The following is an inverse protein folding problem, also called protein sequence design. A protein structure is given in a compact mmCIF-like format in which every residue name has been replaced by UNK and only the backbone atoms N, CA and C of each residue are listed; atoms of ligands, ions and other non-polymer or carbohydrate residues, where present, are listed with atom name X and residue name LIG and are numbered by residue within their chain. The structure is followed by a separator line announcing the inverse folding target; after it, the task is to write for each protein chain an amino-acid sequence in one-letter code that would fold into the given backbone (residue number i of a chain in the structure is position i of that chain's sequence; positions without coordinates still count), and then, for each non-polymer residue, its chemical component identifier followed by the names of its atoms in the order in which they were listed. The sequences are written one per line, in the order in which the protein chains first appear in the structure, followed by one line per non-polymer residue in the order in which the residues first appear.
data_IF_361111248729
#
_entry.id   IF_361111248729
#
_cell.length_a   1.000
_cell.length_b   1.000
_cell.length_c   1.000
_cell.angle_alpha   90.00
_cell.angle_beta   90.00
_cell.angle_gamma   90.00
#
_symmetry.space_group_name_H-M   'P 1'
#
loop_
_entity.id
_entity.type
_entity.pdbx_description
1 polymer ?
2 non-polymer ?
3 non-polymer ?
4 water ?
#
# COMPACT_ATOMS: atom_id res chain seq x y z
N UNK A 2 -4.50 10.42 30.14
CA UNK A 2 -5.37 10.63 28.99
C UNK A 2 -6.15 9.36 28.66
N UNK A 3 -7.36 9.53 28.12
CA UNK A 3 -8.20 8.38 27.84
C UNK A 3 -7.70 7.64 26.60
N UNK A 4 -7.76 6.31 26.57
CA UNK A 4 -7.33 5.59 25.37
C UNK A 4 -8.18 5.96 24.16
N UNK A 5 -7.59 5.81 22.99
CA UNK A 5 -8.33 5.95 21.75
C UNK A 5 -9.41 4.87 21.69
N UNK A 6 -10.53 5.21 21.04
CA UNK A 6 -11.62 4.26 20.84
C UNK A 6 -12.10 4.32 19.39
N UNK A 7 -12.80 3.26 18.97
CA UNK A 7 -13.36 3.18 17.63
C UNK A 7 -14.69 3.92 17.60
N UNK A 8 -14.82 4.99 16.81
CA UNK A 8 -16.12 5.65 16.68
C UNK A 8 -17.09 4.76 15.90
N UNK A 9 -18.36 4.84 16.26
CA UNK A 9 -19.39 4.13 15.50
C UNK A 9 -19.60 4.81 14.15
N UNK A 10 -20.06 4.02 13.17
CA UNK A 10 -20.50 4.59 11.91
C UNK A 10 -21.75 5.43 12.16
N UNK A 11 -21.93 6.53 11.43
CA UNK A 11 -23.15 7.33 11.60
C UNK A 11 -24.32 6.87 10.75
N UNK A 12 -24.26 5.68 10.17
CA UNK A 12 -25.30 5.14 9.29
C UNK A 12 -25.11 3.63 9.30
N UNK A 13 -26.09 2.92 8.74
CA UNK A 13 -26.02 1.47 8.63
C UNK A 13 -24.94 1.07 7.62
N UNK A 14 -24.43 -0.17 7.77
CA UNK A 14 -23.38 -0.63 6.88
C UNK A 14 -23.72 -0.43 5.41
N UNK A 15 -24.98 -0.67 5.03
CA UNK A 15 -25.40 -0.68 3.63
C UNK A 15 -25.92 0.68 3.17
N UNK A 16 -25.79 1.73 3.98
CA UNK A 16 -26.41 3.01 3.67
C UNK A 16 -25.82 3.71 2.46
N UNK A 17 -24.61 3.36 2.05
CA UNK A 17 -23.94 4.00 0.92
C UNK A 17 -24.08 3.21 -0.37
N UNK A 18 -24.87 2.14 -0.38
CA UNK A 18 -25.08 1.40 -1.61
C UNK A 18 -25.90 2.24 -2.58
N UNK A 19 -25.68 2.07 -3.88
CA UNK A 19 -24.81 1.08 -4.51
C UNK A 19 -23.35 1.54 -4.63
N UNK A 20 -23.05 2.73 -4.14
CA UNK A 20 -21.77 3.37 -4.39
C UNK A 20 -20.62 2.69 -3.65
N UNK A 21 -20.82 2.37 -2.38
CA UNK A 21 -19.86 1.61 -1.58
C UNK A 21 -20.62 0.52 -0.85
N UNK A 22 -20.22 -0.73 -1.05
CA UNK A 22 -21.01 -1.85 -0.54
C UNK A 22 -20.98 -1.95 0.98
N UNK A 23 -22.09 -2.48 1.52
CA UNK A 23 -22.12 -2.84 2.93
C UNK A 23 -21.07 -3.87 3.29
N UNK A 24 -20.76 -4.78 2.38
CA UNK A 24 -19.70 -5.76 2.63
C UNK A 24 -18.39 -5.07 2.98
N UNK A 25 -18.00 -4.07 2.18
CA UNK A 25 -16.79 -3.30 2.45
C UNK A 25 -16.95 -2.47 3.72
N UNK A 26 -18.08 -1.78 3.88
CA UNK A 26 -18.17 -0.89 5.04
C UNK A 26 -17.97 -1.65 6.34
N UNK A 27 -18.54 -2.85 6.42
CA UNK A 27 -18.42 -3.64 7.65
C UNK A 27 -16.98 -4.06 7.91
N UNK A 28 -16.31 -4.65 6.91
CA UNK A 28 -14.91 -5.03 7.10
C UNK A 28 -14.06 -3.82 7.40
N UNK A 29 -14.26 -2.77 6.62
CA UNK A 29 -13.41 -1.60 6.68
C UNK A 29 -13.47 -0.94 8.05
N UNK A 30 -14.67 -0.72 8.56
CA UNK A 30 -14.82 -0.08 9.86
C UNK A 30 -14.56 -1.05 11.01
N UNK A 31 -15.20 -2.22 10.97
CA UNK A 31 -15.18 -3.09 12.14
C UNK A 31 -13.86 -3.83 12.31
N UNK A 32 -13.15 -4.13 11.22
CA UNK A 32 -11.87 -4.80 11.28
C UNK A 32 -10.72 -3.81 11.11
N UNK A 33 -10.66 -3.09 10.00
CA UNK A 33 -9.47 -2.29 9.72
C UNK A 33 -9.33 -1.12 10.69
N UNK A 34 -10.40 -0.34 10.88
CA UNK A 34 -10.27 0.81 11.77
C UNK A 34 -10.02 0.36 13.20
N UNK A 35 -10.67 -0.72 13.64
CA UNK A 35 -10.40 -1.24 14.97
C UNK A 35 -8.91 -1.53 15.18
N UNK A 36 -8.23 -2.05 14.16
CA UNK A 36 -6.82 -2.37 14.30
C UNK A 36 -5.97 -1.13 14.50
N UNK A 37 -6.31 0.00 13.86
CA UNK A 37 -5.54 1.22 14.09
C UNK A 37 -5.75 1.76 15.49
N UNK A 38 -6.97 1.65 16.00
CA UNK A 38 -7.23 2.07 17.39
C UNK A 38 -6.36 1.27 18.34
N UNK A 39 -6.36 -0.05 18.20
CA UNK A 39 -5.53 -0.88 19.06
C UNK A 39 -4.06 -0.54 18.85
N UNK A 40 -3.64 -0.40 17.60
CA UNK A 40 -2.25 -0.12 17.31
C UNK A 40 -1.77 1.20 17.90
N UNK A 41 -2.65 2.20 17.92
CA UNK A 41 -2.26 3.50 18.46
C UNK A 41 -2.14 3.43 19.98
N UNK A 42 -3.10 2.79 20.64
CA UNK A 42 -2.99 2.60 22.08
C UNK A 42 -1.77 1.77 22.43
N UNK A 43 -1.51 0.71 21.66
CA UNK A 43 -0.35 -0.13 21.93
C UNK A 43 0.93 0.65 21.74
N UNK A 44 1.01 1.50 20.72
CA UNK A 44 2.23 2.27 20.50
C UNK A 44 2.52 3.19 21.68
N UNK A 45 1.49 3.85 22.20
CA UNK A 45 1.69 4.72 23.35
C UNK A 45 2.09 3.92 24.58
N UNK A 46 1.47 2.75 24.80
CA UNK A 46 1.86 1.91 25.92
C UNK A 46 3.32 1.48 25.79
N UNK A 47 3.73 1.11 24.59
CA UNK A 47 5.10 0.64 24.39
C UNK A 47 6.10 1.77 24.51
N UNK A 48 5.74 2.98 24.12
CA UNK A 48 6.62 4.13 24.33
C UNK A 48 6.80 4.43 25.81
N UNK A 49 5.71 4.33 26.59
CA UNK A 49 5.83 4.56 28.03
C UNK A 49 6.72 3.50 28.67
N UNK A 50 6.56 2.25 28.23
CA UNK A 50 7.40 1.17 28.74
C UNK A 50 8.86 1.39 28.35
N UNK A 51 9.11 1.83 27.13
CA UNK A 51 10.49 2.06 26.71
C UNK A 51 11.14 3.18 27.51
N UNK A 52 10.39 4.25 27.78
CA UNK A 52 10.91 5.31 28.64
C UNK A 52 11.25 4.76 30.02
N UNK A 53 10.33 3.99 30.60
CA UNK A 53 10.49 3.55 31.98
C UNK A 53 11.61 2.52 32.10
N UNK A 54 11.77 1.63 31.13
CA UNK A 54 12.74 0.53 31.23
C UNK A 54 14.07 0.83 30.56
N UNK A 55 14.20 1.98 29.91
CA UNK A 55 15.48 2.34 29.29
C UNK A 55 15.71 1.72 27.92
N UNK A 56 14.65 1.48 27.15
CA UNK A 56 14.73 0.78 25.87
C UNK A 56 14.46 1.71 24.69
N UNK A 57 14.90 2.97 24.79
CA UNK A 57 14.65 3.91 23.70
C UNK A 57 15.48 3.62 22.46
N UNK A 58 16.35 2.61 22.46
CA UNK A 58 16.94 2.16 21.21
C UNK A 58 15.90 1.62 20.24
N UNK A 59 14.67 1.36 20.70
CA UNK A 59 13.60 0.95 19.81
C UNK A 59 12.77 2.12 19.30
N UNK A 60 13.23 3.36 19.53
CA UNK A 60 12.42 4.54 19.25
C UNK A 60 11.96 4.62 17.79
N UNK A 61 12.80 4.23 16.83
CA UNK A 61 12.38 4.36 15.43
C UNK A 61 11.16 3.48 15.16
N UNK A 62 11.15 2.28 15.72
CA UNK A 62 10.03 1.39 15.53
C UNK A 62 8.79 1.95 16.20
N UNK A 63 8.93 2.37 17.44
CA UNK A 63 7.75 2.81 18.18
C UNK A 63 7.18 4.09 17.60
N UNK A 64 8.03 4.96 17.07
CA UNK A 64 7.50 6.18 16.47
C UNK A 64 6.86 5.94 15.11
N UNK A 65 7.30 4.93 14.37
CA UNK A 65 6.65 4.58 13.09
C UNK A 65 5.27 3.91 13.46
N UNK A 66 5.27 3.04 14.45
CA UNK A 66 4.01 2.41 14.83
C UNK A 66 3.00 3.45 15.31
N UNK A 67 3.46 4.45 16.06
CA UNK A 67 2.57 5.51 16.50
C UNK A 67 2.05 6.31 15.31
N UNK A 68 2.94 6.78 14.44
CA UNK A 68 2.50 7.60 13.31
C UNK A 68 1.53 6.82 12.41
N UNK A 69 1.89 5.59 12.05
CA UNK A 69 1.06 4.81 11.14
C UNK A 69 -0.33 4.58 11.71
N UNK A 70 -0.41 4.14 12.95
CA UNK A 70 -1.70 3.80 13.55
C UNK A 70 -2.49 5.04 13.94
N UNK A 71 -1.84 6.06 14.52
CA UNK A 71 -2.59 7.26 14.86
C UNK A 71 -3.09 7.95 13.59
N UNK A 72 -2.25 8.00 12.56
CA UNK A 72 -2.70 8.56 11.29
C UNK A 72 -3.87 7.75 10.71
N UNK A 73 -3.79 6.42 10.77
CA UNK A 73 -4.91 5.62 10.29
C UNK A 73 -6.18 5.91 11.06
N UNK A 74 -6.06 6.07 12.38
CA UNK A 74 -7.21 6.38 13.22
C UNK A 74 -7.78 7.77 12.89
N UNK A 75 -6.92 8.77 12.80
CA UNK A 75 -7.36 10.11 12.41
C UNK A 75 -8.07 10.06 11.06
N UNK A 76 -7.43 9.44 10.07
CA UNK A 76 -7.94 9.50 8.72
C UNK A 76 -9.32 8.84 8.61
N UNK A 77 -9.50 7.68 9.25
CA UNK A 77 -10.78 7.01 9.16
C UNK A 77 -11.83 7.70 10.03
N UNK A 78 -11.42 8.31 11.14
CA UNK A 78 -12.34 9.09 11.96
C UNK A 78 -12.98 10.22 11.14
N UNK A 79 -12.21 10.87 10.28
CA UNK A 79 -12.75 11.90 9.40
C UNK A 79 -13.56 11.28 8.26
N UNK A 80 -13.09 10.15 7.74
CA UNK A 80 -13.71 9.52 6.56
C UNK A 80 -15.18 9.16 6.79
N UNK A 81 -15.52 8.48 7.89
CA UNK A 81 -16.90 7.99 7.99
C UNK A 81 -17.93 9.12 7.93
N UNK A 82 -17.82 10.20 8.70
CA UNK A 82 -18.83 11.26 8.61
C UNK A 82 -18.71 12.10 7.36
N UNK A 83 -17.59 12.00 6.63
CA UNK A 83 -17.49 12.62 5.33
C UNK A 83 -18.40 11.96 4.29
N UNK A 84 -18.99 10.81 4.60
CA UNK A 84 -19.88 10.12 3.68
C UNK A 84 -21.31 10.17 4.21
N UNK A 85 -22.28 10.14 3.29
CA UNK A 85 -23.67 10.15 3.73
C UNK A 85 -24.55 9.59 2.63
N UNK A 86 -25.63 8.89 2.99
CA UNK A 86 -26.64 8.52 1.99
C UNK A 86 -27.40 9.72 1.47
N UNK A 87 -27.33 10.86 2.16
CA UNK A 87 -27.98 12.09 1.76
C UNK A 87 -26.96 13.11 1.28
N UNK A 88 -25.85 12.62 0.72
CA UNK A 88 -24.80 13.45 0.20
C UNK A 88 -24.80 13.50 -1.32
N UNK A 89 -23.64 13.83 -1.83
CA UNK A 89 -23.54 14.11 -3.22
C UNK A 89 -23.93 15.57 -3.41
N UNK A 90 -24.12 15.90 -4.67
CA UNK A 90 -24.43 17.22 -5.15
C UNK A 90 -23.19 18.14 -5.10
N UNK A 91 -23.17 19.28 -4.43
CA UNK A 91 -22.05 20.18 -4.51
C UNK A 91 -21.96 20.95 -3.22
N UNK A 92 -20.77 21.44 -2.92
CA UNK A 92 -20.63 22.33 -1.76
C UNK A 92 -21.26 23.68 -2.05
N UNK A 93 -21.82 24.28 -1.00
CA UNK A 93 -22.49 25.57 -1.11
C UNK A 93 -21.95 26.51 -0.04
N UNK A 94 -22.50 27.72 0.01
CA UNK A 94 -22.10 28.65 1.04
C UNK A 94 -20.62 29.00 0.97
N UNK A 95 -20.04 29.28 2.13
CA UNK A 95 -18.66 29.71 2.22
C UNK A 95 -17.68 28.61 1.74
N UNK A 96 -18.02 27.37 2.03
CA UNK A 96 -17.18 26.27 1.55
C UNK A 96 -17.16 26.20 0.03
N UNK A 97 -18.34 26.25 -0.59
CA UNK A 97 -18.41 26.27 -2.05
C UNK A 97 -17.65 27.44 -2.63
N UNK A 98 -17.79 28.62 -2.04
CA UNK A 98 -17.09 29.80 -2.54
C UNK A 98 -15.58 29.64 -2.39
N UNK A 99 -15.12 29.06 -1.27
CA UNK A 99 -13.68 28.89 -1.06
C UNK A 99 -13.09 27.87 -2.04
N UNK A 100 -13.85 26.82 -2.36
CA UNK A 100 -13.39 25.84 -3.35
C UNK A 100 -13.29 26.48 -4.72
N UNK A 101 -14.26 27.31 -5.08
CA UNK A 101 -14.20 28.04 -6.35
C UNK A 101 -12.95 28.92 -6.39
N UNK A 102 -12.68 29.62 -5.30
CA UNK A 102 -11.52 30.51 -5.27
C UNK A 102 -10.21 29.74 -5.33
N UNK A 103 -10.10 28.64 -4.60
CA UNK A 103 -8.84 27.92 -4.48
C UNK A 103 -8.53 27.05 -5.70
N UNK A 104 -9.57 26.51 -6.35
CA UNK A 104 -9.39 25.54 -7.43
C UNK A 104 -9.95 25.99 -8.77
N UNK A 105 -10.69 27.10 -8.81
CA UNK A 105 -11.28 27.62 -10.04
C UNK A 105 -12.78 27.38 -10.13
N UNK A 106 -13.20 26.18 -9.77
CA UNK A 106 -14.58 25.73 -9.85
C UNK A 106 -14.66 24.39 -9.13
N UNK A 107 -15.89 23.96 -8.85
CA UNK A 107 -16.08 22.64 -8.27
C UNK A 107 -15.58 21.57 -9.22
N UNK A 108 -15.86 21.72 -10.51
CA UNK A 108 -15.44 20.72 -11.48
C UNK A 108 -13.91 20.60 -11.52
N UNK A 109 -13.20 21.73 -11.46
CA UNK A 109 -11.74 21.68 -11.46
C UNK A 109 -11.21 21.06 -10.17
N UNK A 110 -11.84 21.37 -9.04
CA UNK A 110 -11.49 20.70 -7.80
C UNK A 110 -11.68 19.20 -7.93
N UNK A 111 -12.82 18.76 -8.47
CA UNK A 111 -13.04 17.32 -8.61
C UNK A 111 -12.00 16.68 -9.51
N UNK A 112 -11.61 17.36 -10.60
CA UNK A 112 -10.61 16.77 -11.49
C UNK A 112 -9.27 16.62 -10.77
N UNK A 113 -8.87 17.65 -10.02
CA UNK A 113 -7.61 17.58 -9.28
C UNK A 113 -7.68 16.51 -8.19
N UNK A 114 -8.76 16.51 -7.41
CA UNK A 114 -8.91 15.52 -6.35
C UNK A 114 -8.91 14.10 -6.92
N UNK A 115 -9.65 13.90 -8.02
CA UNK A 115 -9.73 12.57 -8.62
C UNK A 115 -8.38 12.12 -9.16
N UNK A 116 -7.61 13.04 -9.75
CA UNK A 116 -6.28 12.69 -10.24
C UNK A 116 -5.36 12.30 -9.07
N UNK A 117 -5.42 13.06 -7.99
CA UNK A 117 -4.64 12.70 -6.80
C UNK A 117 -5.05 11.33 -6.27
N UNK A 118 -6.34 11.02 -6.32
CA UNK A 118 -6.81 9.74 -5.78
C UNK A 118 -6.37 8.56 -6.65
N UNK A 119 -6.58 8.65 -7.97
CA UNK A 119 -6.27 7.52 -8.83
C UNK A 119 -4.76 7.37 -9.06
N UNK A 120 -4.00 8.42 -8.85
CA UNK A 120 -2.58 8.41 -9.14
C UNK A 120 -1.71 7.74 -8.12
N UNK A 121 -2.25 7.41 -6.95
CA UNK A 121 -1.41 6.91 -5.87
C UNK A 121 -0.69 5.64 -6.32
N UNK A 122 0.59 5.54 -5.95
CA UNK A 122 1.46 4.42 -6.25
C UNK A 122 1.69 3.73 -4.93
N UNK A 123 0.89 2.72 -4.65
CA UNK A 123 0.79 2.11 -3.33
C UNK A 123 -0.51 2.49 -2.65
N UNK A 124 -0.53 2.36 -1.32
CA UNK A 124 -1.68 2.75 -0.53
C UNK A 124 -1.64 4.24 -0.23
N UNK A 125 -2.80 4.88 -0.08
CA UNK A 125 -2.81 6.28 0.27
C UNK A 125 -4.21 6.86 0.24
N UNK A 126 -4.25 8.19 0.25
CA UNK A 126 -5.49 8.97 0.31
C UNK A 126 -5.38 10.20 -0.57
N UNK A 127 -6.51 10.67 -1.07
CA UNK A 127 -6.62 12.05 -1.53
C UNK A 127 -7.41 12.80 -0.49
N UNK A 128 -6.94 13.98 -0.09
CA UNK A 128 -7.64 14.76 0.92
C UNK A 128 -7.68 16.23 0.52
N UNK A 129 -8.75 16.90 0.95
CA UNK A 129 -8.84 18.34 0.99
C UNK A 129 -8.55 18.77 2.43
N UNK A 130 -7.66 19.75 2.58
CA UNK A 130 -7.23 20.17 3.90
C UNK A 130 -7.10 21.68 3.94
N UNK A 131 -7.07 22.21 5.15
CA UNK A 131 -6.79 23.62 5.38
C UNK A 131 -5.35 23.75 5.86
N UNK A 132 -4.54 24.51 5.12
CA UNK A 132 -3.18 24.83 5.57
C UNK A 132 -3.26 25.89 6.64
N UNK A 133 -2.84 25.53 7.87
CA UNK A 133 -2.94 26.47 8.99
C UNK A 133 -1.86 27.55 9.00
N UNK A 134 -0.87 27.46 8.13
CA UNK A 134 0.08 28.56 7.96
C UNK A 134 -0.45 29.57 6.95
N UNK A 135 -0.65 29.14 5.71
CA UNK A 135 -1.13 30.02 4.66
C UNK A 135 -2.60 30.39 4.72
N UNK A 136 -3.37 29.74 5.58
CA UNK A 136 -4.80 30.01 5.71
C UNK A 136 -5.51 29.84 4.36
N UNK A 137 -5.41 28.63 3.82
CA UNK A 137 -5.91 28.36 2.47
C UNK A 137 -6.18 26.89 2.29
N UNK A 138 -7.08 26.59 1.35
CA UNK A 138 -7.37 25.21 1.01
C UNK A 138 -6.29 24.62 0.13
N UNK A 139 -5.94 23.37 0.40
CA UNK A 139 -5.02 22.60 -0.45
C UNK A 139 -5.54 21.17 -0.53
N UNK A 140 -5.14 20.48 -1.60
CA UNK A 140 -5.25 19.03 -1.65
C UNK A 140 -3.91 18.46 -1.22
N UNK A 141 -3.96 17.36 -0.50
CA UNK A 141 -2.78 16.58 -0.18
C UNK A 141 -3.01 15.14 -0.60
N UNK A 142 -1.98 14.52 -1.18
CA UNK A 142 -2.03 13.12 -1.59
C UNK A 142 -1.21 12.34 -0.56
N UNK A 143 -1.87 11.70 0.38
CA UNK A 143 -1.17 11.01 1.47
C UNK A 143 -0.67 9.66 0.99
N UNK A 144 0.53 9.31 1.45
CA UNK A 144 1.11 7.99 1.24
C UNK A 144 0.87 7.18 2.50
N UNK A 145 0.38 5.96 2.33
CA UNK A 145 -0.02 5.08 3.44
C UNK A 145 -1.06 5.85 4.24
N UNK A 146 -0.83 6.15 5.52
CA UNK A 146 -1.66 7.08 6.27
C UNK A 146 -0.96 8.37 6.64
N UNK A 147 0.37 8.34 6.73
CA UNK A 147 1.16 9.24 7.54
C UNK A 147 2.25 9.95 6.73
N UNK A 148 2.20 9.88 5.41
CA UNK A 148 3.23 10.46 4.56
C UNK A 148 2.71 11.47 3.57
N UNK A 149 3.60 12.35 3.12
CA UNK A 149 3.34 13.33 2.06
C UNK A 149 2.37 14.41 2.52
N UNK A 150 2.55 14.93 3.74
CA UNK A 150 1.67 15.98 4.24
C UNK A 150 2.44 16.94 5.14
N UNK A 151 1.87 18.12 5.29
CA UNK A 151 2.46 19.18 6.10
C UNK A 151 1.86 19.17 7.49
N UNK A 152 2.71 19.32 8.49
CA UNK A 152 2.26 19.41 9.87
C UNK A 152 1.23 20.51 10.02
N UNK A 153 0.24 20.24 10.88
CA UNK A 153 -0.82 21.16 11.18
C UNK A 153 -1.96 21.18 10.19
N UNK A 154 -1.75 20.70 8.96
CA UNK A 154 -2.80 20.82 7.96
C UNK A 154 -4.02 20.04 8.45
N UNK A 155 -5.18 20.68 8.33
CA UNK A 155 -6.38 20.22 9.03
C UNK A 155 -7.30 19.52 8.06
N UNK A 156 -7.59 18.23 8.25
CA UNK A 156 -8.36 17.49 7.24
C UNK A 156 -9.83 17.90 7.17
N UNK A 157 -10.32 18.05 5.94
CA UNK A 157 -11.71 18.43 5.68
C UNK A 157 -12.49 17.32 4.96
N UNK A 158 -11.90 16.73 3.90
CA UNK A 158 -12.56 15.69 3.13
C UNK A 158 -11.51 14.64 2.77
N UNK A 159 -11.81 13.38 3.04
CA UNK A 159 -10.89 12.28 2.82
C UNK A 159 -11.46 11.28 1.85
N UNK A 160 -10.60 10.74 0.99
CA UNK A 160 -10.95 9.61 0.13
C UNK A 160 -9.89 8.53 0.32
N UNK A 161 -10.28 7.40 0.92
CA UNK A 161 -9.37 6.29 1.18
C UNK A 161 -9.13 5.52 -0.11
N UNK A 162 -7.87 5.49 -0.55
CA UNK A 162 -7.48 4.78 -1.76
C UNK A 162 -6.65 3.55 -1.47
N UNK A 163 -6.63 3.09 -0.22
CA UNK A 163 -6.12 1.75 0.03
C UNK A 163 -7.02 0.75 -0.70
N UNK A 164 -6.41 -0.33 -1.18
CA UNK A 164 -7.18 -1.30 -1.95
C UNK A 164 -8.31 -1.91 -1.13
N UNK A 165 -8.17 -2.06 0.19
CA UNK A 165 -9.27 -2.61 0.96
C UNK A 165 -10.52 -1.73 0.90
N UNK A 166 -10.37 -0.46 0.53
CA UNK A 166 -11.53 0.44 0.51
C UNK A 166 -12.42 0.20 -0.70
N UNK A 167 -11.92 -0.49 -1.73
CA UNK A 167 -12.67 -0.61 -2.97
C UNK A 167 -12.58 -1.96 -3.65
N UNK A 168 -11.61 -2.83 -3.32
CA UNK A 168 -11.28 -3.95 -4.20
C UNK A 168 -12.42 -4.95 -4.34
N UNK A 169 -13.12 -5.26 -3.24
CA UNK A 169 -14.16 -6.29 -3.35
C UNK A 169 -15.22 -5.91 -4.37
N UNK A 170 -15.47 -4.62 -4.53
CA UNK A 170 -16.55 -4.13 -5.39
C UNK A 170 -16.05 -3.71 -6.76
N UNK A 171 -14.96 -2.94 -6.81
CA UNK A 171 -14.47 -2.36 -8.04
C UNK A 171 -13.23 -3.04 -8.59
N UNK A 172 -12.68 -4.01 -7.89
CA UNK A 172 -11.50 -4.75 -8.36
C UNK A 172 -10.38 -3.72 -8.62
N UNK A 173 -9.66 -3.83 -9.73
CA UNK A 173 -8.59 -2.90 -10.04
C UNK A 173 -9.06 -1.56 -10.58
N UNK A 174 -10.36 -1.38 -10.83
CA UNK A 174 -10.85 -0.21 -11.56
C UNK A 174 -11.11 0.92 -10.57
N UNK A 175 -10.03 1.51 -10.08
CA UNK A 175 -10.22 2.50 -9.04
C UNK A 175 -10.90 3.76 -9.54
N UNK A 176 -10.83 4.08 -10.84
CA UNK A 176 -11.57 5.24 -11.35
C UNK A 176 -13.07 5.12 -11.12
N UNK A 177 -13.62 3.90 -11.17
CA UNK A 177 -15.05 3.74 -10.94
C UNK A 177 -15.41 3.96 -9.48
N UNK A 178 -14.50 3.58 -8.57
CA UNK A 178 -14.69 3.88 -7.16
C UNK A 178 -14.68 5.38 -6.92
N UNK A 179 -13.72 6.08 -7.53
CA UNK A 179 -13.63 7.53 -7.35
C UNK A 179 -14.87 8.21 -7.93
N UNK A 180 -15.31 7.78 -9.10
CA UNK A 180 -16.54 8.31 -9.67
C UNK A 180 -17.71 8.08 -8.72
N UNK A 181 -17.79 6.91 -8.11
CA UNK A 181 -18.90 6.58 -7.21
C UNK A 181 -18.88 7.46 -5.97
N UNK A 182 -17.69 7.75 -5.47
CA UNK A 182 -17.52 8.50 -4.23
C UNK A 182 -18.26 9.82 -4.24
N UNK A 183 -18.28 10.53 -5.37
CA UNK A 183 -18.89 11.84 -5.38
C UNK A 183 -20.37 11.78 -5.03
N UNK A 184 -21.02 10.64 -5.23
CA UNK A 184 -22.43 10.53 -4.93
C UNK A 184 -22.73 10.43 -3.44
N UNK A 185 -21.71 10.20 -2.60
CA UNK A 185 -21.91 10.01 -1.17
C UNK A 185 -21.15 11.02 -0.32
N UNK A 186 -20.58 12.07 -0.91
CA UNK A 186 -19.89 13.06 -0.10
C UNK A 186 -20.89 13.83 0.74
N UNK A 187 -20.60 13.94 2.03
CA UNK A 187 -21.43 14.67 2.99
C UNK A 187 -20.91 16.10 3.06
N UNK A 188 -21.37 16.96 2.16
CA UNK A 188 -20.83 18.31 2.08
C UNK A 188 -21.15 19.12 3.33
N UNK A 189 -22.23 18.80 4.03
CA UNK A 189 -22.53 19.50 5.28
C UNK A 189 -21.46 19.21 6.31
N UNK A 190 -20.96 17.97 6.34
CA UNK A 190 -19.86 17.63 7.25
C UNK A 190 -18.60 18.36 6.85
N UNK A 191 -18.26 18.36 5.56
CA UNK A 191 -17.08 19.08 5.13
C UNK A 191 -17.18 20.55 5.53
N UNK A 192 -18.37 21.14 5.38
CA UNK A 192 -18.56 22.55 5.71
C UNK A 192 -18.35 22.81 7.20
N UNK A 193 -18.82 21.91 8.06
CA UNK A 193 -18.58 22.06 9.50
C UNK A 193 -17.08 22.01 9.80
N UNK A 194 -16.39 21.04 9.21
CA UNK A 194 -14.95 20.94 9.39
C UNK A 194 -14.27 22.23 8.94
N UNK A 195 -14.70 22.79 7.82
CA UNK A 195 -14.11 24.02 7.29
C UNK A 195 -14.31 25.17 8.27
N UNK A 196 -15.48 25.25 8.89
CA UNK A 196 -15.71 26.29 9.88
C UNK A 196 -14.73 26.15 11.05
N UNK A 197 -14.54 24.92 11.53
CA UNK A 197 -13.57 24.67 12.60
C UNK A 197 -12.16 25.02 12.14
N UNK A 198 -11.78 24.60 10.93
CA UNK A 198 -10.40 24.75 10.47
C UNK A 198 -9.99 26.20 10.37
N UNK A 199 -10.91 27.07 9.93
CA UNK A 199 -10.54 28.45 9.67
C UNK A 199 -10.16 29.19 10.94
N UNK A 200 -10.45 28.64 12.11
CA UNK A 200 -10.07 29.22 13.37
C UNK A 200 -8.70 28.78 13.85
N UNK A 201 -8.00 27.97 13.08
CA UNK A 201 -6.70 27.41 13.47
C UNK A 201 -5.60 28.10 12.66
N UNK A 202 -4.58 28.60 13.36
CA UNK A 202 -3.39 29.19 12.75
C UNK A 202 -2.13 28.61 13.37
N UNK A 203 -1.09 28.51 12.59
CA UNK A 203 0.18 27.95 13.03
C UNK A 203 0.81 28.78 14.12
N UNK A 204 0.68 30.08 13.96
CA UNK A 204 1.25 31.02 14.91
C UNK A 204 2.78 31.04 14.88
N UNK B 2 17.12 -1.06 -27.00
CA UNK B 2 16.92 -2.46 -26.64
C UNK B 2 15.43 -2.80 -26.49
N UNK B 3 15.14 -4.09 -26.34
CA UNK B 3 13.77 -4.58 -26.49
C UNK B 3 12.93 -4.10 -25.30
N UNK B 4 11.70 -3.68 -25.55
CA UNK B 4 10.86 -3.21 -24.43
C UNK B 4 10.48 -4.33 -23.48
N UNK B 5 10.06 -3.93 -22.28
CA UNK B 5 9.53 -4.89 -21.34
C UNK B 5 8.24 -5.48 -21.90
N UNK B 6 7.98 -6.74 -21.53
CA UNK B 6 6.74 -7.42 -21.91
C UNK B 6 6.19 -8.19 -20.71
N UNK B 7 4.91 -8.50 -20.78
CA UNK B 7 4.24 -9.25 -19.73
C UNK B 7 4.50 -10.73 -19.91
N UNK B 8 5.16 -11.41 -18.96
CA UNK B 8 5.36 -12.85 -19.09
C UNK B 8 4.06 -13.58 -18.82
N UNK B 9 3.88 -14.68 -19.50
CA UNK B 9 2.68 -15.49 -19.24
C UNK B 9 2.85 -16.27 -17.94
N UNK B 10 1.72 -16.58 -17.30
CA UNK B 10 1.77 -17.48 -16.15
C UNK B 10 2.25 -18.85 -16.61
N UNK B 11 3.03 -19.56 -15.79
CA UNK B 11 3.55 -20.87 -16.20
C UNK B 11 2.73 -22.05 -15.72
N UNK B 12 1.48 -21.77 -15.35
CA UNK B 12 0.55 -22.79 -14.90
C UNK B 12 -0.85 -22.25 -15.17
N UNK B 13 -1.85 -23.10 -14.96
CA UNK B 13 -3.23 -22.70 -15.14
C UNK B 13 -3.58 -21.59 -14.16
N UNK B 14 -4.49 -20.69 -14.56
CA UNK B 14 -4.88 -19.61 -13.67
C UNK B 14 -5.49 -20.11 -12.36
N UNK B 15 -6.07 -21.31 -12.37
CA UNK B 15 -6.69 -21.89 -11.18
C UNK B 15 -5.82 -22.96 -10.53
N UNK B 16 -4.56 -23.05 -10.95
CA UNK B 16 -3.67 -24.11 -10.50
C UNK B 16 -3.31 -24.00 -9.02
N UNK B 17 -3.44 -22.82 -8.44
CA UNK B 17 -3.00 -22.58 -7.07
C UNK B 17 -4.15 -22.65 -6.08
N UNK B 18 -5.35 -22.98 -6.53
CA UNK B 18 -6.45 -23.19 -5.59
C UNK B 18 -6.16 -24.44 -4.77
N UNK B 19 -6.64 -24.50 -3.52
CA UNK B 19 -7.49 -23.51 -2.83
C UNK B 19 -6.69 -22.44 -2.06
N UNK B 20 -5.42 -22.29 -2.40
CA UNK B 20 -4.54 -21.39 -1.67
C UNK B 20 -4.59 -19.96 -2.19
N UNK B 21 -4.59 -19.78 -3.51
CA UNK B 21 -4.75 -18.47 -4.15
C UNK B 21 -5.74 -18.68 -5.28
N UNK B 22 -6.83 -17.93 -5.28
CA UNK B 22 -7.93 -18.22 -6.19
C UNK B 22 -7.61 -17.84 -7.63
N UNK B 23 -8.28 -18.52 -8.56
CA UNK B 23 -8.18 -18.12 -9.96
C UNK B 23 -8.67 -16.71 -10.21
N UNK B 24 -9.68 -16.28 -9.45
CA UNK B 24 -10.17 -14.91 -9.56
C UNK B 24 -9.05 -13.90 -9.34
N UNK B 25 -8.27 -14.10 -8.28
CA UNK B 25 -7.12 -13.24 -8.00
C UNK B 25 -6.07 -13.39 -9.08
N UNK B 26 -5.73 -14.62 -9.48
CA UNK B 26 -4.64 -14.79 -10.43
C UNK B 26 -4.94 -14.06 -11.74
N UNK B 27 -6.18 -14.11 -12.20
CA UNK B 27 -6.55 -13.42 -13.43
C UNK B 27 -6.39 -11.92 -13.32
N UNK B 28 -6.99 -11.30 -12.31
CA UNK B 28 -6.87 -9.86 -12.15
C UNK B 28 -5.42 -9.45 -11.92
N UNK B 29 -4.75 -10.18 -11.03
CA UNK B 29 -3.42 -9.80 -10.58
C UNK B 29 -2.43 -9.87 -11.72
N UNK B 30 -2.45 -10.96 -12.49
CA UNK B 30 -1.53 -11.07 -13.61
C UNK B 30 -1.97 -10.25 -14.81
N UNK B 31 -3.23 -10.38 -15.22
CA UNK B 31 -3.64 -9.81 -16.50
C UNK B 31 -3.84 -8.31 -16.42
N UNK B 32 -4.24 -7.79 -15.26
CA UNK B 32 -4.48 -6.35 -15.14
C UNK B 32 -3.34 -5.65 -14.41
N UNK B 33 -3.04 -6.08 -13.19
CA UNK B 33 -2.05 -5.34 -12.41
C UNK B 33 -0.66 -5.42 -13.04
N UNK B 34 -0.19 -6.63 -13.39
CA UNK B 34 1.17 -6.72 -13.93
C UNK B 34 1.24 -6.02 -15.28
N UNK B 35 0.22 -6.15 -16.11
CA UNK B 35 0.23 -5.44 -17.38
C UNK B 35 0.46 -3.94 -17.19
N UNK B 36 -0.14 -3.35 -16.16
CA UNK B 36 0.01 -1.92 -15.94
C UNK B 36 1.46 -1.54 -15.65
N UNK B 37 2.19 -2.38 -14.90
CA UNK B 37 3.61 -2.07 -14.64
C UNK B 37 4.43 -2.13 -15.91
N UNK B 38 4.15 -3.11 -16.77
CA UNK B 38 4.90 -3.22 -18.02
C UNK B 38 4.76 -1.95 -18.82
N UNK B 39 3.51 -1.50 -19.02
CA UNK B 39 3.27 -0.25 -19.75
C UNK B 39 3.90 0.93 -19.03
N UNK B 40 3.77 0.99 -17.70
CA UNK B 40 4.34 2.10 -16.96
C UNK B 40 5.85 2.17 -17.03
N UNK B 41 6.52 1.01 -17.03
CA UNK B 41 7.98 0.97 -17.12
C UNK B 41 8.45 1.38 -18.50
N UNK B 42 7.81 0.87 -19.54
CA UNK B 42 8.18 1.29 -20.90
C UNK B 42 7.92 2.77 -21.07
N UNK B 43 6.79 3.27 -20.55
CA UNK B 43 6.48 4.69 -20.70
C UNK B 43 7.50 5.57 -19.97
N UNK B 44 7.92 5.17 -18.76
CA UNK B 44 8.89 5.98 -18.06
C UNK B 44 10.18 6.11 -18.85
N UNK B 45 10.64 5.00 -19.44
CA UNK B 45 11.85 5.09 -20.25
C UNK B 45 11.63 5.91 -21.51
N UNK B 46 10.47 5.77 -22.14
CA UNK B 46 10.20 6.57 -23.33
C UNK B 46 10.17 8.05 -23.01
N UNK B 47 9.52 8.38 -21.90
CA UNK B 47 9.44 9.78 -21.50
C UNK B 47 10.79 10.34 -21.07
N UNK B 48 11.64 9.54 -20.43
CA UNK B 48 12.99 10.00 -20.12
C UNK B 48 13.80 10.23 -21.38
N UNK B 49 13.65 9.38 -22.39
CA UNK B 49 14.35 9.61 -23.65
C UNK B 49 13.86 10.89 -24.32
N UNK B 50 12.55 11.14 -24.27
CA UNK B 50 12.02 12.38 -24.83
C UNK B 50 12.54 13.59 -24.08
N UNK B 51 12.63 13.50 -22.75
CA UNK B 51 13.12 14.62 -21.96
C UNK B 51 14.57 14.93 -22.30
N UNK B 52 15.41 13.90 -22.40
CA UNK B 52 16.80 14.11 -22.77
C UNK B 52 16.89 14.74 -24.16
N UNK B 53 16.10 14.24 -25.11
CA UNK B 53 16.22 14.71 -26.48
C UNK B 53 15.78 16.16 -26.61
N UNK B 54 14.75 16.57 -25.88
CA UNK B 54 14.29 17.96 -25.91
C UNK B 54 15.05 18.87 -24.95
N UNK B 55 15.93 18.33 -24.11
CA UNK B 55 16.71 19.15 -23.21
C UNK B 55 15.93 19.74 -22.06
N UNK B 56 14.86 19.07 -21.64
CA UNK B 56 14.05 19.54 -20.51
C UNK B 56 13.87 18.37 -19.56
N UNK B 57 14.68 18.36 -18.51
CA UNK B 57 14.68 17.36 -17.45
C UNK B 57 14.00 17.88 -16.19
N UNK B 58 13.17 18.91 -16.32
CA UNK B 58 12.53 19.51 -15.16
C UNK B 58 11.58 18.54 -14.45
N UNK B 59 11.10 17.50 -15.13
CA UNK B 59 10.21 16.52 -14.53
C UNK B 59 10.93 15.26 -14.09
N UNK B 60 12.27 15.32 -13.94
CA UNK B 60 13.06 14.12 -13.66
C UNK B 60 12.56 13.39 -12.41
N UNK B 61 12.13 14.12 -11.37
CA UNK B 61 11.73 13.41 -10.17
C UNK B 61 10.52 12.53 -10.41
N UNK B 62 9.55 13.04 -11.20
CA UNK B 62 8.37 12.27 -11.56
C UNK B 62 8.76 11.05 -12.36
N UNK B 63 9.59 11.25 -13.37
CA UNK B 63 9.94 10.15 -14.25
C UNK B 63 10.74 9.08 -13.52
N UNK B 64 11.60 9.50 -12.59
CA UNK B 64 12.42 8.54 -11.84
C UNK B 64 11.61 7.75 -10.83
N UNK B 65 10.58 8.35 -10.23
CA UNK B 65 9.71 7.55 -9.38
C UNK B 65 8.81 6.64 -10.20
N UNK B 66 8.29 7.14 -11.32
CA UNK B 66 7.51 6.26 -12.20
C UNK B 66 8.36 5.08 -12.68
N UNK B 67 9.63 5.34 -12.99
CA UNK B 67 10.50 4.25 -13.41
C UNK B 67 10.70 3.26 -12.28
N UNK B 68 11.08 3.75 -11.11
CA UNK B 68 11.35 2.84 -10.00
C UNK B 68 10.11 2.04 -9.64
N UNK B 69 8.98 2.72 -9.47
CA UNK B 69 7.76 2.03 -9.06
C UNK B 69 7.37 0.94 -10.06
N UNK B 70 7.33 1.29 -11.35
CA UNK B 70 6.84 0.35 -12.34
C UNK B 70 7.87 -0.72 -12.67
N UNK B 71 9.15 -0.36 -12.80
CA UNK B 71 10.15 -1.39 -13.03
C UNK B 71 10.22 -2.35 -11.85
N UNK B 72 10.22 -1.82 -10.63
CA UNK B 72 10.20 -2.69 -9.46
C UNK B 72 8.97 -3.59 -9.47
N UNK B 73 7.80 -3.03 -9.77
CA UNK B 73 6.63 -3.86 -9.86
C UNK B 73 6.79 -4.97 -10.88
N UNK B 74 7.39 -4.64 -12.02
CA UNK B 74 7.58 -5.62 -13.07
C UNK B 74 8.58 -6.69 -12.66
N UNK B 75 9.72 -6.29 -12.11
CA UNK B 75 10.68 -7.26 -11.60
C UNK B 75 10.04 -8.17 -10.56
N UNK B 76 9.34 -7.56 -9.60
CA UNK B 76 8.84 -8.33 -8.47
C UNK B 76 7.84 -9.39 -8.94
N UNK B 77 6.91 -9.00 -9.83
CA UNK B 77 5.92 -9.97 -10.29
C UNK B 77 6.52 -10.97 -11.25
N UNK B 78 7.52 -10.57 -12.04
CA UNK B 78 8.22 -11.53 -12.90
C UNK B 78 8.83 -12.66 -12.10
N UNK B 79 9.38 -12.36 -10.92
CA UNK B 79 9.91 -13.42 -10.06
C UNK B 79 8.78 -14.16 -9.36
N UNK B 80 7.74 -13.45 -8.94
CA UNK B 80 6.65 -14.03 -8.17
C UNK B 80 5.96 -15.19 -8.92
N UNK B 81 5.60 -15.03 -10.20
CA UNK B 81 4.77 -16.08 -10.80
C UNK B 81 5.45 -17.44 -10.81
N UNK B 82 6.69 -17.57 -11.28
CA UNK B 82 7.34 -18.91 -11.28
C UNK B 82 7.76 -19.38 -9.90
N UNK B 83 7.79 -18.49 -8.91
CA UNK B 83 8.00 -18.89 -7.54
C UNK B 83 6.86 -19.73 -7.00
N UNK B 84 5.73 -19.81 -7.69
CA UNK B 84 4.56 -20.58 -7.25
C UNK B 84 4.37 -21.76 -8.18
N UNK B 85 3.71 -22.82 -7.70
CA UNK B 85 3.50 -23.99 -8.54
C UNK B 85 2.39 -24.86 -7.96
N UNK B 86 1.60 -25.51 -8.81
CA UNK B 86 0.66 -26.53 -8.33
C UNK B 86 1.33 -27.75 -7.76
N UNK B 87 2.62 -27.92 -8.02
CA UNK B 87 3.42 -29.01 -7.46
C UNK B 87 4.36 -28.49 -6.38
N UNK B 88 4.02 -27.36 -5.78
CA UNK B 88 4.87 -26.73 -4.80
C UNK B 88 4.57 -27.21 -3.41
N UNK B 89 5.16 -26.50 -2.46
CA UNK B 89 5.02 -26.85 -1.07
C UNK B 89 6.24 -27.57 -0.56
N UNK B 90 6.06 -28.12 0.64
CA UNK B 90 7.13 -28.90 1.30
C UNK B 90 8.29 -27.98 1.62
N UNK B 91 9.52 -28.46 1.47
CA UNK B 91 10.67 -27.76 2.00
C UNK B 91 11.77 -27.68 0.95
N UNK B 92 12.65 -26.68 1.05
CA UNK B 92 13.82 -26.63 0.17
C UNK B 92 14.79 -27.76 0.47
N UNK B 93 15.46 -28.21 -0.58
CA UNK B 93 16.36 -29.36 -0.53
C UNK B 93 17.71 -28.97 -1.10
N UNK B 94 18.65 -29.92 -1.06
CA UNK B 94 19.94 -29.72 -1.69
C UNK B 94 20.68 -28.52 -1.15
N UNK B 95 21.45 -27.87 -2.04
CA UNK B 95 22.28 -26.75 -1.64
C UNK B 95 21.46 -25.56 -1.19
N UNK B 96 20.29 -25.35 -1.79
CA UNK B 96 19.43 -24.28 -1.31
C UNK B 96 18.97 -24.55 0.11
N UNK B 97 18.50 -25.76 0.37
CA UNK B 97 18.08 -26.10 1.73
C UNK B 97 19.20 -25.92 2.73
N UNK B 98 20.41 -26.37 2.37
CA UNK B 98 21.53 -26.22 3.27
C UNK B 98 21.86 -24.76 3.51
N UNK B 99 21.80 -23.93 2.48
CA UNK B 99 22.10 -22.52 2.63
C UNK B 99 21.08 -21.82 3.51
N UNK B 100 19.81 -22.21 3.40
CA UNK B 100 18.78 -21.64 4.26
C UNK B 100 19.02 -22.06 5.71
N UNK B 101 19.37 -23.33 5.95
CA UNK B 101 19.68 -23.76 7.31
C UNK B 101 20.86 -22.95 7.86
N UNK B 102 21.88 -22.72 7.04
CA UNK B 102 23.05 -21.99 7.49
C UNK B 102 22.71 -20.54 7.81
N UNK B 103 21.92 -19.89 6.94
CA UNK B 103 21.67 -18.47 7.07
C UNK B 103 20.60 -18.13 8.11
N UNK B 104 19.65 -19.04 8.34
CA UNK B 104 18.51 -18.75 9.20
C UNK B 104 18.38 -19.69 10.37
N UNK B 105 19.22 -20.74 10.44
CA UNK B 105 19.21 -21.68 11.53
C UNK B 105 18.50 -22.98 11.18
N UNK B 106 17.34 -22.86 10.55
CA UNK B 106 16.50 -24.00 10.15
C UNK B 106 15.46 -23.47 9.17
N UNK B 107 14.77 -24.40 8.51
CA UNK B 107 13.66 -24.01 7.67
C UNK B 107 12.53 -23.39 8.50
N UNK B 108 12.25 -23.94 9.66
CA UNK B 108 11.19 -23.37 10.49
C UNK B 108 11.48 -21.92 10.89
N UNK B 109 12.73 -21.66 11.24
CA UNK B 109 13.10 -20.30 11.64
C UNK B 109 13.06 -19.36 10.45
N UNK B 110 13.53 -19.83 9.28
CA UNK B 110 13.35 -19.05 8.06
C UNK B 110 11.87 -18.71 7.83
N UNK B 111 10.99 -19.70 7.91
CA UNK B 111 9.58 -19.50 7.66
C UNK B 111 8.97 -18.53 8.65
N UNK B 112 9.36 -18.64 9.91
CA UNK B 112 8.81 -17.74 10.92
C UNK B 112 9.24 -16.31 10.67
N UNK B 113 10.50 -16.10 10.30
CA UNK B 113 11.01 -14.77 10.00
C UNK B 113 10.34 -14.21 8.75
N UNK B 114 10.27 -15.00 7.69
CA UNK B 114 9.65 -14.56 6.45
C UNK B 114 8.18 -14.23 6.68
N UNK B 115 7.47 -15.06 7.43
CA UNK B 115 6.06 -14.80 7.70
C UNK B 115 5.87 -13.54 8.50
N UNK B 116 6.70 -13.33 9.53
CA UNK B 116 6.60 -12.11 10.33
C UNK B 116 6.91 -10.86 9.50
N UNK B 117 7.91 -10.95 8.63
CA UNK B 117 8.18 -9.83 7.73
C UNK B 117 6.98 -9.56 6.84
N UNK B 118 6.32 -10.62 6.34
CA UNK B 118 5.17 -10.47 5.46
C UNK B 118 4.01 -9.78 6.17
N UNK B 119 3.64 -10.26 7.36
CA UNK B 119 2.46 -9.69 8.02
C UNK B 119 2.73 -8.35 8.69
N UNK B 120 4.00 -7.99 8.89
CA UNK B 120 4.31 -6.75 9.58
C UNK B 120 4.23 -5.50 8.74
N UNK B 121 4.10 -5.65 7.42
CA UNK B 121 4.10 -4.49 6.54
C UNK B 121 2.93 -3.56 6.87
N UNK B 122 3.20 -2.27 6.82
CA UNK B 122 2.25 -1.20 7.11
C UNK B 122 2.02 -0.46 5.80
N UNK B 123 0.93 -0.81 5.11
CA UNK B 123 0.71 -0.41 3.75
C UNK B 123 0.97 -1.56 2.80
N UNK B 124 1.39 -1.27 1.59
CA UNK B 124 1.67 -2.27 0.59
C UNK B 124 3.14 -2.66 0.64
N UNK B 125 3.45 -3.91 0.25
CA UNK B 125 4.85 -4.32 0.22
C UNK B 125 4.98 -5.81 -0.05
N UNK B 126 6.18 -6.33 0.23
CA UNK B 126 6.55 -7.71 -0.06
C UNK B 126 7.45 -8.24 1.05
N UNK B 127 7.42 -9.55 1.27
CA UNK B 127 8.52 -10.23 1.95
C UNK B 127 9.30 -10.97 0.88
N UNK B 128 10.62 -10.86 0.89
CA UNK B 128 11.44 -11.54 -0.10
C UNK B 128 12.64 -12.19 0.56
N UNK B 129 13.06 -13.30 -0.04
CA UNK B 129 14.39 -13.87 0.17
C UNK B 129 15.27 -13.42 -0.98
N UNK B 130 16.45 -12.91 -0.65
CA UNK B 130 17.36 -12.35 -1.63
C UNK B 130 18.79 -12.76 -1.33
N UNK B 131 19.62 -12.66 -2.34
CA UNK B 131 21.07 -12.81 -2.20
C UNK B 131 21.72 -11.44 -2.21
N UNK B 132 22.42 -11.12 -1.13
CA UNK B 132 23.20 -9.88 -1.07
C UNK B 132 24.50 -10.11 -1.83
N UNK B 133 24.69 -9.36 -2.92
CA UNK B 133 25.86 -9.54 -3.77
C UNK B 133 27.15 -8.98 -3.18
N UNK B 134 27.06 -8.15 -2.13
CA UNK B 134 28.28 -7.70 -1.46
C UNK B 134 28.75 -8.77 -0.47
N UNK B 135 27.92 -9.10 0.52
CA UNK B 135 28.27 -10.10 1.52
C UNK B 135 28.22 -11.53 1.05
N UNK B 136 27.67 -11.78 -0.14
CA UNK B 136 27.55 -13.14 -0.68
C UNK B 136 26.81 -14.03 0.31
N UNK B 137 25.57 -13.64 0.61
CA UNK B 137 24.81 -14.30 1.66
C UNK B 137 23.32 -14.08 1.44
N UNK B 138 22.55 -15.01 2.00
CA UNK B 138 21.10 -14.92 1.98
C UNK B 138 20.57 -13.97 3.05
N UNK B 139 19.62 -13.13 2.66
CA UNK B 139 18.93 -12.24 3.57
C UNK B 139 17.44 -12.24 3.22
N UNK B 140 16.62 -11.83 4.18
CA UNK B 140 15.25 -11.44 3.90
C UNK B 140 15.21 -9.92 3.80
N UNK B 141 14.43 -9.40 2.88
CA UNK B 141 14.14 -7.98 2.81
C UNK B 141 12.63 -7.80 2.85
N UNK B 142 12.19 -6.78 3.57
CA UNK B 142 10.79 -6.41 3.67
C UNK B 142 10.60 -5.17 2.81
N UNK B 143 10.09 -5.34 1.60
CA UNK B 143 9.94 -4.23 0.67
C UNK B 143 8.72 -3.40 1.02
N UNK B 144 8.86 -2.09 0.82
CA UNK B 144 7.74 -1.15 0.92
C UNK B 144 7.31 -0.82 -0.50
N UNK B 145 6.00 -0.86 -0.76
CA UNK B 145 5.44 -0.72 -2.11
C UNK B 145 6.09 -1.75 -3.01
N UNK B 146 6.78 -1.34 -4.06
CA UNK B 146 7.63 -2.27 -4.81
C UNK B 146 9.15 -2.01 -4.73
N UNK B 147 9.48 -0.75 -4.39
CA UNK B 147 10.81 -0.18 -4.66
C UNK B 147 11.52 0.45 -3.46
N UNK B 148 11.05 0.11 -2.26
CA UNK B 148 11.64 0.68 -1.06
C UNK B 148 12.07 -0.38 -0.06
N UNK B 149 12.99 0.02 0.80
CA UNK B 149 13.50 -0.79 1.91
C UNK B 149 14.34 -1.97 1.41
N UNK B 150 15.22 -1.71 0.45
CA UNK B 150 16.10 -2.75 -0.08
C UNK B 150 17.44 -2.16 -0.49
N UNK B 151 18.45 -3.04 -0.52
CA UNK B 151 19.78 -2.68 -0.94
C UNK B 151 20.02 -2.93 -2.42
N UNK B 152 20.70 -1.98 -3.06
CA UNK B 152 21.10 -2.15 -4.45
C UNK B 152 21.85 -3.46 -4.62
N UNK B 153 21.63 -4.07 -5.79
CA UNK B 153 22.27 -5.30 -6.15
C UNK B 153 21.60 -6.55 -5.62
N UNK B 154 20.77 -6.43 -4.61
CA UNK B 154 20.27 -7.64 -3.99
C UNK B 154 19.37 -8.36 -4.97
N UNK B 155 19.60 -9.66 -5.06
CA UNK B 155 19.11 -10.48 -6.15
C UNK B 155 17.93 -11.29 -5.66
N UNK B 156 16.73 -11.09 -6.21
CA UNK B 156 15.54 -11.72 -5.64
C UNK B 156 15.48 -13.20 -5.94
N UNK B 157 15.10 -13.99 -4.93
CA UNK B 157 14.99 -15.45 -5.04
C UNK B 157 13.58 -15.95 -4.81
N UNK B 158 12.91 -15.47 -3.76
CA UNK B 158 11.54 -15.88 -3.44
C UNK B 158 10.78 -14.65 -2.99
N UNK B 159 9.61 -14.42 -3.59
CA UNK B 159 8.79 -13.26 -3.33
C UNK B 159 7.44 -13.65 -2.78
N UNK B 160 6.92 -12.84 -1.86
CA UNK B 160 5.54 -12.92 -1.41
C UNK B 160 4.93 -11.53 -1.48
N UNK B 161 3.97 -11.37 -2.39
CA UNK B 161 3.27 -10.10 -2.59
C UNK B 161 2.26 -9.90 -1.46
N UNK B 162 2.44 -8.83 -0.68
CA UNK B 162 1.57 -8.47 0.43
C UNK B 162 0.73 -7.23 0.13
N UNK B 163 0.69 -6.78 -1.11
CA UNK B 163 -0.33 -5.82 -1.47
C UNK B 163 -1.71 -6.44 -1.28
N UNK B 164 -2.68 -5.62 -0.85
CA UNK B 164 -4.01 -6.15 -0.59
C UNK B 164 -4.62 -6.81 -1.82
N UNK B 165 -4.34 -6.33 -3.04
CA UNK B 165 -4.91 -6.99 -4.20
C UNK B 165 -4.48 -8.45 -4.32
N UNK B 166 -3.36 -8.82 -3.70
CA UNK B 166 -2.86 -10.20 -3.82
C UNK B 166 -3.67 -11.19 -2.99
N UNK B 167 -4.50 -10.72 -2.04
CA UNK B 167 -5.20 -11.64 -1.15
C UNK B 167 -6.62 -11.24 -0.80
N UNK B 168 -7.04 -9.98 -1.02
CA UNK B 168 -8.25 -9.49 -0.37
C UNK B 168 -9.51 -10.24 -0.81
N UNK B 169 -9.64 -10.54 -2.11
CA UNK B 169 -10.85 -11.20 -2.58
C UNK B 169 -11.09 -12.53 -1.87
N UNK B 170 -10.03 -13.23 -1.48
CA UNK B 170 -10.16 -14.54 -0.86
C UNK B 170 -10.13 -14.47 0.66
N UNK B 171 -9.19 -13.70 1.22
CA UNK B 171 -8.88 -13.71 2.65
C UNK B 171 -9.33 -12.44 3.37
N UNK B 172 -9.82 -11.44 2.67
CA UNK B 172 -10.27 -10.18 3.28
C UNK B 172 -9.10 -9.62 4.09
N UNK B 173 -9.36 -9.12 5.30
CA UNK B 173 -8.35 -8.55 6.15
C UNK B 173 -7.41 -9.58 6.78
N UNK B 174 -7.72 -10.87 6.69
CA UNK B 174 -6.99 -11.89 7.46
C UNK B 174 -5.76 -12.32 6.67
N UNK B 175 -4.79 -11.42 6.57
CA UNK B 175 -3.63 -11.66 5.74
C UNK B 175 -2.76 -12.79 6.29
N UNK B 176 -2.80 -13.08 7.59
CA UNK B 176 -2.01 -14.19 8.11
C UNK B 176 -2.41 -15.52 7.47
N UNK B 177 -3.69 -15.66 7.13
CA UNK B 177 -4.14 -16.91 6.53
C UNK B 177 -3.63 -17.03 5.10
N UNK B 178 -3.48 -15.91 4.40
CA UNK B 178 -2.86 -15.92 3.08
C UNK B 178 -1.39 -16.33 3.18
N UNK B 179 -0.66 -15.74 4.13
CA UNK B 179 0.74 -16.08 4.30
C UNK B 179 0.90 -17.56 4.60
N UNK B 180 0.02 -18.11 5.44
CA UNK B 180 0.09 -19.54 5.75
C UNK B 180 -0.18 -20.37 4.50
N UNK B 181 -1.16 -19.96 3.68
CA UNK B 181 -1.51 -20.70 2.48
C UNK B 181 -0.36 -20.72 1.48
N UNK B 182 0.39 -19.61 1.40
CA UNK B 182 1.47 -19.46 0.43
C UNK B 182 2.46 -20.62 0.49
N UNK B 183 2.76 -21.11 1.68
CA UNK B 183 3.76 -22.17 1.80
C UNK B 183 3.36 -23.41 1.03
N UNK B 184 2.07 -23.62 0.82
CA UNK B 184 1.60 -24.77 0.06
C UNK B 184 1.94 -24.70 -1.42
N UNK B 185 2.28 -23.53 -1.95
CA UNK B 185 2.49 -23.39 -3.39
C UNK B 185 3.89 -22.93 -3.74
N UNK B 186 4.81 -22.80 -2.78
CA UNK B 186 6.15 -22.34 -3.13
C UNK B 186 6.84 -23.37 -4.01
N UNK B 187 7.40 -22.90 -5.13
CA UNK B 187 8.13 -23.71 -6.08
C UNK B 187 9.61 -23.68 -5.69
N UNK B 188 10.00 -24.59 -4.81
CA UNK B 188 11.39 -24.58 -4.34
C UNK B 188 12.38 -24.88 -5.47
N UNK B 189 11.98 -25.64 -6.49
CA UNK B 189 12.87 -25.86 -7.62
C UNK B 189 13.18 -24.56 -8.35
N UNK B 190 12.18 -23.68 -8.47
CA UNK B 190 12.42 -22.39 -9.08
C UNK B 190 13.35 -21.54 -8.21
N UNK B 191 13.08 -21.50 -6.90
CA UNK B 191 13.95 -20.75 -5.99
C UNK B 191 15.38 -21.27 -6.08
N UNK B 192 15.53 -22.59 -6.17
CA UNK B 192 16.87 -23.18 -6.27
C UNK B 192 17.58 -22.75 -7.56
N UNK B 193 16.87 -22.64 -8.68
CA UNK B 193 17.54 -22.22 -9.91
C UNK B 193 18.04 -20.78 -9.75
N UNK B 194 17.17 -19.91 -9.24
CA UNK B 194 17.57 -18.53 -9.01
C UNK B 194 18.78 -18.46 -8.09
N UNK B 195 18.77 -19.26 -7.02
CA UNK B 195 19.93 -19.26 -6.13
C UNK B 195 21.20 -19.65 -6.87
N UNK B 196 21.12 -20.65 -7.76
CA UNK B 196 22.29 -21.01 -8.55
C UNK B 196 22.79 -19.82 -9.38
N UNK B 197 21.86 -19.07 -9.97
CA UNK B 197 22.23 -17.88 -10.74
C UNK B 197 22.82 -16.82 -9.83
N UNK B 198 22.14 -16.55 -8.71
CA UNK B 198 22.55 -15.45 -7.84
C UNK B 198 23.93 -15.66 -7.25
N UNK B 199 24.28 -16.90 -6.90
CA UNK B 199 25.55 -17.16 -6.24
C UNK B 199 26.73 -16.84 -7.12
N UNK B 200 26.54 -16.66 -8.41
CA UNK B 200 27.61 -16.26 -9.31
C UNK B 200 27.80 -14.76 -9.38
N UNK B 201 27.02 -13.97 -8.64
CA UNK B 201 27.04 -12.53 -8.74
C UNK B 201 27.67 -11.93 -7.50
N UNK B 202 28.65 -11.05 -7.71
CA UNK B 202 29.35 -10.30 -6.66
C UNK B 202 29.41 -8.80 -6.97
N UNK B 203 29.40 -8.02 -5.95
CA UNK B 203 29.39 -6.58 -6.17
C UNK B 203 30.70 -6.08 -6.79
N UNK B 204 31.81 -6.74 -6.50
CA UNK B 204 33.10 -6.36 -7.06
C UNK B 204 34.08 -5.71 -6.08
X LIG C 1 -8.96 2.27 5.06
X LIG D 1 0.86 -7.49 -6.93
X LIG E 1 -1.18 -20.03 -19.04
X LIG E 1 -1.02 -20.87 -20.08
X LIG E 1 -1.71 -20.47 -17.89
X LIG E 1 -0.93 -18.71 -19.20
X LIG E 1 -1.59 -20.62 -20.78
X LIG E 1 -2.19 -19.77 -17.47
X LIG E 1 -0.06 -18.52 -18.90
#
# INVERSE_FOLDING_TARGET
MSAPYTLPELPYDYSALEPWISGEIMELHHDKHHAAYVKGANDALEQLAEAREKGDLSKVNLLQKNLAFNLAGHVNHTVFWPNLSPDGGDKPEGELGAAIDDAFGSFDAFRAHFSAAATGIQGSGWAILAWDILGQRLIIEQLYDHQGNLAAGSYPLLMLDMWEHAFYLQYKNVKADYVKAFWNVVNWADVAKRFEDARKVALG
MSAPYTLPELPYDYSALEPWISGEIMELHHDKHHAAYVKGANDALEQLAEAREKGDLSKVNLLQKNLAFNLAGHVNHTVFWPNLSPDGGDKPEGELGAAIDDAFGSFDAFRAHFSAAATGIQGSGWAILAWDILGQRLIIEQLYDHQGNLAAGSYPLLMLDMWEHAFYLQYKNVKADYVKAFWNVVNWADVAKRFEDARKVALG
FE FE
FE FE
BO3 B O1 O2 O3 HO1 HO2 HO3
#
